data_IF_761710303581
#
_entry.id   IF_761710303581
#
_cell.length_a   1.000
_cell.length_b   1.000
_cell.length_c   1.000
_cell.angle_alpha   90.00
_cell.angle_beta   90.00
_cell.angle_gamma   90.00
#
_symmetry.space_group_name_H-M   'P 1'
#
loop_
_entity.id
_entity.type
_entity.pdbx_description
1 polymer ?
#
# COMPACT_ATOMS: atom_id res chain seq x y z
N UNK A 1 -4.42 -20.00 -19.23
CA UNK A 1 -3.99 -19.27 -18.39
C UNK A 1 -2.68 -19.66 -18.74
N UNK A 2 -1.88 -19.01 -18.27
CA UNK A 2 -0.48 -18.55 -19.01
C UNK A 2 1.17 -19.57 -18.06
N UNK A 3 1.78 -20.04 -18.97
CA UNK A 3 2.62 -20.80 -18.10
C UNK A 3 3.73 -20.18 -17.43
N UNK A 4 3.54 -18.64 -17.58
CA UNK A 4 4.52 -18.10 -16.75
C UNK A 4 3.54 -18.51 -14.88
N UNK A 5 2.68 -17.80 -14.96
CA UNK A 5 1.58 -18.70 -13.50
C UNK A 5 1.96 -19.59 -12.89
N UNK A 6 2.13 -20.80 -13.85
CA UNK A 6 2.29 -22.27 -13.43
C UNK A 6 3.43 -22.13 -13.03
N UNK A 7 4.77 -21.81 -13.63
CA UNK A 7 5.86 -21.56 -13.36
C UNK A 7 6.39 -20.76 -11.89
N UNK A 8 6.24 -20.19 -12.06
CA UNK A 8 6.27 -19.21 -10.53
C UNK A 8 5.48 -20.10 -9.72
N UNK A 9 4.25 -20.40 -9.68
CA UNK A 9 3.44 -21.60 -8.59
C UNK A 9 4.82 -22.22 -7.68
N UNK A 10 5.44 -22.97 -9.31
CA UNK A 10 5.89 -24.24 -9.07
C UNK A 10 7.10 -24.09 -8.57
N UNK A 11 7.87 -22.83 -8.55
CA UNK A 11 9.28 -22.33 -8.36
C UNK A 11 9.34 -22.63 -6.38
N UNK A 12 10.84 -22.73 -6.19
CA UNK A 12 11.02 -22.93 -5.06
C UNK A 12 10.48 -21.72 -4.02
N UNK A 13 10.11 -20.40 -4.33
CA UNK A 13 9.75 -19.86 -3.42
C UNK A 13 8.51 -19.94 -3.50
N UNK A 14 7.59 -20.30 -4.58
CA UNK A 14 6.02 -20.36 -4.25
C UNK A 14 5.76 -21.83 -3.37
N UNK A 15 6.67 -23.03 -3.82
CA UNK A 15 6.80 -23.82 -2.95
C UNK A 15 6.89 -24.00 -1.23
N UNK A 16 7.63 -23.18 -1.11
CA UNK A 16 8.37 -23.19 0.56
C UNK A 16 7.22 -22.08 1.24
N UNK A 17 6.59 -21.22 0.43
CA UNK A 17 5.97 -20.04 0.86
C UNK A 17 4.01 -21.28 1.15
N UNK A 18 3.97 -21.89 0.60
CA UNK A 18 2.99 -22.46 0.67
C UNK A 18 3.08 -23.92 1.78
N UNK A 19 4.07 -24.85 1.39
CA UNK A 19 4.45 -26.08 1.60
C UNK A 19 4.75 -26.28 2.93
N UNK A 20 6.40 -25.42 3.21
CA UNK A 20 6.73 -25.06 4.45
C UNK A 20 5.78 -25.65 6.20
N UNK A 21 6.10 -26.12 6.77
CA UNK A 21 5.59 -26.23 7.88
C UNK A 21 5.80 -25.68 8.70
N UNK A 22 6.74 -24.26 9.28
CA UNK A 22 7.79 -23.44 9.71
C UNK A 22 6.74 -21.95 9.83
N UNK A 23 6.55 -21.83 10.72
CA UNK A 23 6.24 -20.44 11.27
C UNK A 23 6.34 -19.17 10.14
N UNK A 24 7.78 -19.25 9.88
CA UNK A 24 8.57 -18.23 8.83
C UNK A 24 7.72 -18.41 7.38
N UNK A 25 7.22 -19.22 6.83
CA UNK A 25 6.61 -19.36 5.63
C UNK A 25 5.76 -18.45 5.89
N UNK A 26 3.95 -19.30 5.04
CA UNK A 26 3.09 -18.82 5.42
C UNK A 26 2.66 -17.86 6.19
N UNK A 27 2.76 -17.85 7.34
CA UNK A 27 2.66 -17.34 8.76
C UNK A 27 2.89 -15.85 8.79
N UNK A 28 4.40 -16.46 8.78
CA UNK A 28 5.31 -15.20 8.69
C UNK A 28 5.13 -13.69 7.52
N UNK A 29 5.64 -14.93 6.34
CA UNK A 29 5.02 -13.64 5.43
C UNK A 29 3.65 -12.98 5.19
N UNK A 30 2.72 -13.64 5.58
CA UNK A 30 1.37 -12.83 5.37
C UNK A 30 1.46 -12.09 6.78
N UNK A 31 2.31 -12.56 8.06
CA UNK A 31 2.21 -10.98 8.95
C UNK A 31 3.18 -10.23 8.37
N UNK A 32 4.16 -10.11 7.90
CA UNK A 32 4.86 -9.08 7.39
C UNK A 32 3.94 -8.46 6.09
N UNK A 33 3.53 -8.92 5.39
CA UNK A 33 2.73 -8.25 4.50
C UNK A 33 1.81 -7.48 4.94
N UNK A 34 0.97 -8.11 6.00
CA UNK A 34 0.22 -7.30 6.84
C UNK A 34 0.29 -5.78 7.13
N UNK A 35 1.74 -6.27 8.61
CA UNK A 35 2.20 -5.02 9.11
C UNK A 35 3.15 -4.35 7.89
N UNK A 36 3.27 -4.39 7.17
CA UNK A 36 4.09 -3.64 6.04
C UNK A 36 3.21 -2.92 5.26
N UNK A 37 1.82 -3.48 4.94
CA UNK A 37 0.50 -2.79 4.75
C UNK A 37 0.36 -1.58 5.35
N UNK A 38 0.05 -2.36 6.74
CA UNK A 38 -0.47 -1.03 7.73
C UNK A 38 0.58 0.04 7.94
N UNK A 39 1.91 -0.07 7.82
CA UNK A 39 2.57 1.16 8.19
C UNK A 39 2.69 1.98 7.01
N UNK A 40 2.65 1.57 5.82
CA UNK A 40 2.60 2.32 4.56
C UNK A 40 0.81 2.92 4.32
N UNK A 41 0.02 2.20 4.37
CA UNK A 41 -1.24 3.10 4.72
C UNK A 41 -2.00 3.92 6.06
N UNK A 42 -1.12 3.31 7.25
CA UNK A 42 -1.42 4.22 8.64
C UNK A 42 -0.69 5.37 8.26
N UNK A 43 0.63 5.36 7.86
CA UNK A 43 1.28 6.76 7.87
C UNK A 43 1.27 7.47 6.46
N UNK A 44 0.66 6.77 5.64
CA UNK A 44 0.04 7.58 4.69
C UNK A 44 -1.95 8.29 5.09
N UNK A 45 -2.48 7.91 5.55
CA UNK A 45 -3.52 8.21 6.19
C UNK A 45 -3.46 9.73 7.29
N UNK A 46 -1.93 9.68 8.37
CA UNK A 46 -1.87 10.62 9.52
C UNK A 46 -2.02 11.72 8.17
N UNK A 47 -0.88 11.91 7.08
CA UNK A 47 -0.66 12.91 6.13
C UNK A 47 -2.12 13.27 5.47
N UNK A 48 -2.88 12.67 5.12
CA UNK A 48 -3.71 12.93 4.70
C UNK A 48 -5.13 13.51 5.65
N UNK A 49 -4.80 13.42 6.41
CA UNK A 49 -5.76 13.65 7.52
C UNK A 49 -5.30 14.91 7.92
N UNK A 50 -4.30 14.99 8.10
CA UNK A 50 -3.50 16.05 8.41
C UNK A 50 -3.75 17.00 7.34
N UNK A 51 -3.86 17.39 5.61
CA UNK A 51 -3.92 17.56 4.81
C UNK A 51 -5.56 18.23 4.77
N UNK A 52 -6.40 17.43 5.00
CA UNK A 52 -8.22 17.53 5.12
C UNK A 52 -8.11 18.09 6.30
N UNK A 53 -7.72 18.58 7.32
CA UNK A 53 -7.20 19.78 8.80
C UNK A 53 -8.12 18.87 10.17
N UNK A 54 -7.87 17.78 9.59
CA UNK A 54 -8.09 16.86 11.09
C UNK A 54 -7.17 17.33 12.42
N UNK A 55 -5.97 17.53 11.82
CA UNK A 55 -5.12 17.92 13.29
C UNK A 55 -3.85 19.53 12.85
N UNK A 56 -4.58 20.53 12.72
CA UNK A 56 -4.14 21.81 12.28
C UNK A 56 -2.86 21.87 13.29
N UNK A 57 -3.09 21.69 14.55
CA UNK A 57 -1.85 22.41 15.06
C UNK A 57 -0.49 20.99 14.65
N UNK A 58 -0.35 20.48 13.85
CA UNK A 58 1.16 19.49 13.96
C UNK A 58 1.63 20.13 12.46
N UNK A 59 2.40 20.62 12.09
CA UNK A 59 3.30 20.99 11.65
C UNK A 59 3.14 20.65 10.20
N UNK A 60 3.27 20.38 9.21
CA UNK A 60 3.45 19.33 7.93
C UNK A 60 4.91 19.10 7.89
N UNK A 61 5.75 19.93 7.86
CA UNK A 61 7.71 19.68 8.06
C UNK A 61 7.48 18.75 8.73
N UNK A 62 7.22 18.54 9.91
CA UNK A 62 6.88 17.81 11.00
C UNK A 62 6.72 16.05 10.48
N UNK A 63 5.87 15.72 9.51
CA UNK A 63 5.26 14.61 9.02
C UNK A 63 6.10 14.25 8.05
N UNK A 64 7.56 14.77 7.61
CA UNK A 64 8.43 14.27 6.43
C UNK A 64 9.01 13.18 6.92
N UNK A 65 9.47 12.59 7.97
CA UNK A 65 10.26 11.67 8.18
C UNK A 65 9.01 10.29 8.11
N UNK A 66 7.87 10.51 7.76
CA UNK A 66 7.16 9.15 8.07
C UNK A 66 7.27 8.47 5.93
N UNK A 67 7.34 9.33 5.39
CA UNK A 67 7.83 8.78 4.73
C UNK A 67 9.19 7.62 4.04
N UNK A 68 9.83 7.77 5.14
CA UNK A 68 10.74 6.65 5.11
C UNK A 68 9.87 5.47 5.88
N UNK A 69 9.54 5.88 6.41
CA UNK A 69 8.70 4.64 7.04
C UNK A 69 7.53 3.75 6.20
N UNK A 70 6.79 4.71 5.28
CA UNK A 70 6.04 4.47 4.28
C UNK A 70 6.69 3.36 3.11
N UNK A 71 8.15 4.05 3.03
CA UNK A 71 8.69 3.29 1.81
C UNK A 71 9.14 1.86 2.18
N UNK A 72 9.67 1.97 3.53
CA UNK A 72 10.14 0.30 4.31
C UNK A 72 9.04 -0.42 4.16
N UNK A 73 7.62 0.35 4.61
CA UNK A 73 6.35 -0.64 4.66
C UNK A 73 6.32 -1.30 3.27
N UNK A 74 6.54 -0.40 1.95
CA UNK A 74 5.78 -0.58 1.22
C UNK A 74 6.55 -2.14 0.11
N UNK A 75 8.38 -1.42 0.76
CA UNK A 75 9.25 -2.83 0.14
C UNK A 75 8.73 -4.40 0.98
N UNK A 76 8.73 -4.12 1.99
CA UNK A 76 8.21 -5.02 3.00
C UNK A 76 7.06 -5.97 2.57
N UNK A 77 6.16 -4.55 2.31
CA UNK A 77 4.67 -5.59 1.59
C UNK A 77 5.01 -5.78 -0.19
N UNK A 78 5.29 -5.01 -0.60
CA UNK A 78 6.01 -5.89 -2.35
C UNK A 78 6.69 -7.20 -2.28
N UNK A 79 7.71 -7.41 -1.46
CA UNK A 79 8.35 -8.47 -1.43
C UNK A 79 7.38 -9.35 -0.63
N UNK A 80 6.59 -9.12 -0.09
CA UNK A 80 5.72 -10.65 0.78
C UNK A 80 4.73 -10.95 0.05
N UNK A 81 4.48 -9.68 -0.91
CA UNK A 81 3.10 -10.05 -1.98
C UNK A 81 3.47 -10.66 -3.27
N UNK A 82 4.73 -10.68 -3.41
CA UNK A 82 5.35 -11.12 -4.52
C UNK A 82 5.36 -12.79 -4.24
N UNK A 83 5.94 -13.17 -2.66
CA UNK A 83 5.70 -14.39 -2.34
C UNK A 83 4.61 -14.61 -1.95
N UNK A 84 3.88 -14.19 -1.81
CA UNK A 84 1.97 -14.81 -1.30
C UNK A 84 1.41 -14.81 -2.76
N UNK A 85 1.39 -13.93 -3.64
CA UNK A 85 1.57 -14.48 -5.26
C UNK A 85 1.94 -15.64 -5.52
N UNK A 86 2.87 -15.77 -5.60
CA UNK A 86 4.22 -17.28 -6.10
C UNK A 86 3.52 -18.18 -5.71
N UNK A 87 3.14 -18.17 -4.07
CA UNK A 87 2.42 -19.35 -3.56
C UNK A 87 1.36 -19.72 -3.88
N UNK A 88 0.30 -18.78 -4.64
CA UNK A 88 -0.78 -19.44 -5.41
C UNK A 88 -1.34 -18.30 -7.03
N UNK A 89 -0.40 -18.52 -7.67
CA UNK A 89 -0.10 -17.31 -8.73
C UNK A 89 -1.27 -17.72 -9.84
N UNK A 90 -1.62 -19.27 -10.10
CA UNK A 90 -2.66 -19.53 -11.03
C UNK A 90 -4.04 -19.17 -10.72
N UNK A 91 -4.43 -19.05 -9.33
CA UNK A 91 -6.09 -18.67 -8.78
C UNK A 91 -5.85 -17.22 -8.70
N UNK A 92 -4.80 -16.67 -8.20
CA UNK A 92 -4.95 -15.18 -7.80
C UNK A 92 -4.37 -14.37 -9.40
N UNK A 93 -3.77 -14.77 -10.21
CA UNK A 93 -4.25 -14.16 -11.89
C UNK A 93 -5.36 -14.54 -12.17
N UNK A 94 -6.02 -15.62 -11.96
CA UNK A 94 -7.64 -15.58 -12.25
C UNK A 94 -8.63 -14.16 -11.86
N UNK A 95 -8.22 -13.95 -10.97
CA UNK A 95 -9.02 -13.11 -9.91
C UNK A 95 -9.26 -11.28 -10.58
N UNK A 96 -10.09 -10.62 -10.93
CA UNK A 96 -9.90 -9.59 -11.40
C UNK A 96 -9.96 -8.83 -9.95
N UNK A 97 -10.35 -9.00 -9.03
CA UNK A 97 -10.19 -7.80 -7.95
C UNK A 97 -8.29 -7.84 -7.51
N UNK A 98 -7.51 -8.60 -7.62
CA UNK A 98 -6.30 -8.86 -7.84
C UNK A 98 -5.46 -7.40 -8.75
N UNK A 99 -6.42 -7.45 -9.57
CA UNK A 99 -5.73 -6.11 -10.53
C UNK A 99 -6.69 -5.19 -10.24
N UNK A 100 -7.84 -5.14 -10.04
CA UNK A 100 -8.49 -4.02 -9.10
C UNK A 100 -7.42 -3.58 -7.84
N UNK A 101 -7.14 -4.05 -6.71
CA UNK A 101 -5.68 -4.29 -6.01
C UNK A 101 -4.84 -3.49 -6.62
N UNK A 102 -3.77 -3.88 -7.25
CA UNK A 102 -3.06 -3.21 -8.06
C UNK A 102 -2.85 -1.99 -8.56
N UNK A 103 -4.25 -1.86 -9.28
CA UNK A 103 -4.37 -0.83 -10.09
C UNK A 103 -4.40 0.63 -8.59
N UNK A 104 -5.64 -0.09 -7.64
CA UNK A 104 -5.53 0.93 -6.47
C UNK A 104 -4.35 1.27 -5.81
N UNK A 105 -3.48 0.05 -5.56
CA UNK A 105 -1.88 0.48 -4.73
C UNK A 105 -1.24 1.48 -5.65
N UNK A 106 -0.98 1.53 -6.89
CA UNK A 106 -0.63 2.23 -8.01
C UNK A 106 -0.93 3.71 -8.08
N UNK A 107 -2.21 3.68 -7.96
CA UNK A 107 -3.09 5.06 -7.87
C UNK A 107 -2.77 6.51 -6.91
N UNK A 108 -2.71 5.36 -5.71
CA UNK A 108 -2.21 5.69 -4.54
C UNK A 108 -1.51 6.35 -4.19
N UNK A 109 -0.22 5.25 -4.96
CA UNK A 109 1.53 5.90 -4.43
C UNK A 109 1.72 6.68 -5.46
N UNK A 110 1.27 6.89 -6.59
CA UNK A 110 1.33 8.31 -7.79
C UNK A 110 0.68 9.41 -6.51
N UNK A 111 -0.86 9.42 -6.46
CA UNK A 111 -1.59 10.33 -5.51
C UNK A 111 -0.30 11.00 -4.07
N UNK A 112 -0.24 9.90 -3.35
CA UNK A 112 0.97 10.30 -2.41
C UNK A 112 2.29 10.89 -2.80
N UNK A 113 2.76 10.06 -3.86
CA UNK A 113 4.58 11.01 -4.60
C UNK A 113 3.76 12.42 -5.19
N UNK A 114 2.73 13.12 -5.93
CA UNK A 114 2.34 13.92 -6.43
C UNK A 114 2.22 14.78 -4.78
N UNK A 115 1.57 14.61 -3.85
CA UNK A 115 0.92 15.09 -2.86
C UNK A 115 2.68 15.46 -2.06
N UNK A 116 3.57 14.40 -2.01
CA UNK A 116 5.13 14.79 -1.64
C UNK A 116 6.33 15.86 -2.25
N UNK A 117 5.74 15.77 -3.70
CA UNK A 117 6.21 16.87 -4.22
C UNK A 117 5.78 18.28 -4.09
N UNK A 118 4.78 18.15 -4.00
CA UNK A 118 3.92 19.66 -3.76
C UNK A 118 4.27 20.10 -2.87
N UNK A 119 4.73 19.39 -1.52
CA UNK A 119 4.98 19.70 -0.37
C UNK A 119 6.51 20.22 -0.22
N UNK A 120 6.98 19.10 -0.80
CA UNK A 120 8.30 19.79 -1.18
C UNK A 120 8.84 20.95 -1.70
N UNK A 121 8.28 21.05 -2.91
CA UNK A 121 8.48 22.22 -4.13
C UNK A 121 8.21 23.66 -3.39
N UNK A 122 7.26 23.84 -2.66
CA UNK A 122 6.55 25.04 -2.32
C UNK A 122 7.16 25.73 -0.70
N UNK A 123 7.64 27.17 -0.68
CA UNK A 123 8.14 27.79 0.09
C UNK A 123 6.59 28.37 0.77
N UNK A 124 5.67 27.91 0.68
CA UNK A 124 4.16 28.84 0.46
C UNK A 124 3.05 27.47 1.11
N UNK A 125 3.26 26.45 1.20
CA UNK A 125 2.13 25.71 1.86
C UNK A 125 2.27 26.32 3.66
N UNK A 126 1.78 27.64 3.79
CA UNK A 126 1.57 28.40 5.24
C UNK A 126 0.80 27.20 5.60
N UNK A 127 0.39 27.04 6.82
CA UNK A 127 -0.71 27.09 7.96
C UNK A 127 -2.40 26.40 7.22
N UNK A 128 -2.47 27.98 6.23
CA UNK A 128 -3.72 28.29 5.35
C UNK A 128 -4.02 27.06 4.96
N UNK A 129 -3.50 26.32 4.67
CA UNK A 129 -3.96 25.40 3.27
C UNK A 129 -4.56 23.73 3.84
N UNK A 130 -4.69 23.59 5.10
CA UNK A 130 -5.57 22.81 5.91
C UNK A 130 -6.99 22.88 5.11
N UNK A 131 -7.27 22.06 4.52
CA UNK A 131 -8.83 22.09 3.86
C UNK A 131 -9.11 22.24 2.47
N UNK A 132 -10.22 22.28 1.82
CA UNK A 132 -10.82 21.82 0.47
C UNK A 132 -9.56 22.30 -0.73
N UNK A 133 -8.49 22.74 -0.51
CA UNK A 133 -7.21 23.07 -1.39
C UNK A 133 -7.06 21.85 -2.15
N UNK A 134 -6.35 21.96 -3.58
CA UNK A 134 -6.10 21.08 -4.15
C UNK A 134 -5.26 19.85 -3.39
N UNK A 135 -4.18 20.01 -2.30
CA UNK A 135 -3.67 18.79 -1.64
C UNK A 135 -4.45 18.20 -0.76
N UNK A 136 -5.76 19.28 -0.52
CA UNK A 136 -6.63 18.53 0.37
C UNK A 136 -7.74 17.57 -0.33
N UNK A 137 -8.36 17.57 -1.99
CA UNK A 137 -8.73 16.66 -2.93
C UNK A 137 -7.87 15.36 -3.00
N UNK A 138 -6.90 15.49 -3.31
CA UNK A 138 -5.40 14.57 -3.17
C UNK A 138 -5.19 13.72 -2.30
N UNK A 139 -5.69 14.40 -0.97
CA UNK A 139 -5.43 13.76 -0.03
C UNK A 139 -6.95 12.65 0.70
N UNK A 140 -8.45 13.17 0.31
CA UNK A 140 -9.07 12.38 0.26
C UNK A 140 -9.12 11.33 -0.79
N UNK A 141 -9.06 11.85 -2.22
CA UNK A 141 -8.45 10.72 -3.20
C UNK A 141 -7.32 9.49 -2.85
N UNK A 142 -6.69 9.73 -1.75
CA UNK A 142 -5.70 9.18 -1.52
C UNK A 142 -6.52 8.07 -0.58
N UNK A 143 -6.89 8.41 0.22
CA UNK A 143 -7.91 7.42 1.61
C UNK A 143 -9.01 7.11 0.71
N UNK A 144 -9.20 7.57 -0.44
CA UNK A 144 -10.45 6.41 -1.17
C UNK A 144 -10.18 5.49 -1.65
N UNK A 145 -8.64 5.45 -2.16
CA UNK A 145 -7.56 4.71 -2.78
C UNK A 145 -6.92 3.67 -2.21
N UNK A 146 -6.50 4.19 -1.05
CA UNK A 146 -6.08 3.37 0.15
C UNK A 146 -6.98 1.98 0.93
N UNK A 147 -8.07 2.53 1.11
CA UNK A 147 -9.63 1.83 1.79
C UNK A 147 -9.92 1.15 0.58
N UNK A 148 -10.38 1.38 -1.01
CA UNK A 148 -10.46 0.47 -2.10
C UNK A 148 -9.62 -0.68 -1.77
N UNK A 149 -8.20 -0.52 -2.02
CA UNK A 149 -6.87 -1.35 -1.81
C UNK A 149 -7.10 -2.21 -0.51
N UNK A 150 -7.26 -2.45 0.62
CA UNK A 150 -7.56 -2.86 1.82
C UNK A 150 -8.63 -3.64 1.61
N UNK A 151 -9.88 -3.13 1.26
CA UNK A 151 -10.96 -3.33 1.03
C UNK A 151 -10.94 -5.01 -0.39
N UNK A 152 -10.29 -4.62 -0.96
CA UNK A 152 -10.10 -5.32 -2.55
C UNK A 152 -9.04 -7.16 -2.17
N UNK A 153 -8.15 -6.43 -0.91
CA UNK A 153 -7.18 -7.52 0.09
C UNK A 153 -8.30 -8.26 0.51
N UNK A 154 -9.25 -7.88 1.15
CA UNK A 154 -9.95 -8.68 2.08
C UNK A 154 -11.04 -9.67 1.45
N UNK A 155 -11.67 -9.02 0.10
CA UNK A 155 -12.87 -9.34 -1.08
C UNK A 155 -11.86 -10.93 -1.42
N UNK A 156 -9.96 -10.67 -1.94
CA UNK A 156 -9.49 -11.68 -2.56
C UNK A 156 -9.38 -12.92 -1.35
N UNK A 157 -10.08 -12.92 -0.18
CA UNK A 157 -9.75 -14.36 0.66
C UNK A 157 -11.63 -15.19 0.86
N UNK A 158 -12.13 -14.06 0.27
CA UNK A 158 -13.31 -14.44 0.18
C UNK A 158 -14.11 -14.92 -1.14
N UNK A 159 -13.48 -14.52 -2.17
CA UNK A 159 -13.29 -14.35 -3.27
C UNK A 159 -12.78 -15.72 -4.40
#
# INVERSE_FOLDING_TARGET
MTGFTTWLQGSAVGVWTRESPSIWAYPTVLTLHTVGFGVLVGANAVIDFRLLGFAPRLPIPSLAPLYRFMWAGFVINAVTGAMLFASDATTKAGQPVFYIKLTLIALALVVTAVIRRTLERGPALREADAGPGPCGRLAALSLVLWAGAVTAGRLMAYL
#
